data_IF_775428100523
#
_entry.id   IF_775428100523
#
_cell.length_a   1.000
_cell.length_b   1.000
_cell.length_c   1.000
_cell.angle_alpha   90.00
_cell.angle_beta   90.00
_cell.angle_gamma   90.00
#
_symmetry.space_group_name_H-M   'P 1'
#
loop_
_entity.id
_entity.type
_entity.pdbx_description
1 polymer ?
#
# COMPACT_ATOMS: atom_id res chain seq x y z
N UNK A 1 -14.18 29.87 -3.32
CA UNK A 1 -14.49 28.23 -2.15
C UNK A 1 -13.22 28.12 -1.67
N UNK A 2 -12.01 28.25 -2.13
CA UNK A 2 -10.89 27.75 -1.56
C UNK A 2 -10.80 28.07 0.00
N UNK A 3 -11.83 28.35 0.60
CA UNK A 3 -11.87 28.76 2.13
C UNK A 3 -12.20 27.98 3.13
N UNK A 4 -13.38 26.82 2.73
CA UNK A 4 -13.91 25.38 3.24
C UNK A 4 -13.22 24.20 3.82
N UNK A 5 -11.76 24.16 2.59
CA UNK A 5 -11.00 22.80 3.43
C UNK A 5 -9.82 23.24 4.59
N UNK A 6 -9.87 24.19 5.30
CA UNK A 6 -9.29 25.15 5.96
C UNK A 6 -8.44 24.08 7.08
N UNK A 7 -9.11 22.75 7.07
CA UNK A 7 -8.69 22.09 7.84
C UNK A 7 -9.37 20.54 7.23
N UNK A 8 -8.78 19.81 6.15
CA UNK A 8 -9.67 18.35 5.60
C UNK A 8 -9.52 17.42 6.71
N UNK A 9 -11.07 17.18 7.29
CA UNK A 9 -11.24 15.91 7.84
C UNK A 9 -11.17 14.81 7.18
N UNK A 10 -10.22 13.63 7.73
CA UNK A 10 -10.32 12.55 7.06
C UNK A 10 -11.43 11.71 7.30
N UNK A 11 -13.09 11.57 6.54
CA UNK A 11 -13.83 11.64 6.70
C UNK A 11 -14.74 11.32 5.48
N UNK A 12 -16.09 9.87 5.35
CA UNK A 12 -16.27 9.32 4.41
C UNK A 12 -17.65 10.79 3.83
N UNK A 13 -17.74 11.45 4.76
CA UNK A 13 -18.12 13.01 3.73
C UNK A 13 -17.52 13.10 3.28
N UNK A 14 -16.65 13.84 3.69
CA UNK A 14 -15.42 14.92 2.97
C UNK A 14 -14.92 14.34 1.62
N UNK A 15 -15.24 12.42 1.45
CA UNK A 15 -15.19 12.04 0.14
C UNK A 15 -15.73 12.01 -0.78
N UNK A 16 -16.74 12.67 -0.37
CA UNK A 16 -18.70 12.16 -0.84
C UNK A 16 -18.36 13.59 -1.39
N UNK A 17 -17.68 14.33 -0.65
CA UNK A 17 -18.20 15.85 -1.24
C UNK A 17 -16.97 16.22 -2.21
N UNK A 18 -15.94 15.72 -2.21
CA UNK A 18 -14.71 15.78 -3.21
C UNK A 18 -15.20 15.07 -4.36
N UNK A 19 -15.94 13.90 -4.32
CA UNK A 19 -16.59 12.70 -5.50
C UNK A 19 -16.96 13.74 -6.16
N UNK A 20 -18.10 14.71 -5.12
CA UNK A 20 -19.50 15.76 -6.19
C UNK A 20 -18.34 16.67 -6.93
N UNK A 21 -17.60 17.12 -6.11
CA UNK A 21 -17.20 18.92 -6.73
C UNK A 21 -16.30 17.91 -7.79
N UNK A 22 -15.60 17.03 -7.75
CA UNK A 22 -15.28 16.26 -9.22
C UNK A 22 -16.00 16.28 -10.36
N UNK A 23 -17.23 15.70 -10.05
CA UNK A 23 -18.12 15.61 -11.22
C UNK A 23 -19.10 16.54 -11.60
N UNK A 24 -18.83 17.32 -10.66
CA UNK A 24 -19.96 18.64 -10.90
C UNK A 24 -18.71 19.65 -11.88
N UNK A 25 -17.07 19.98 -10.76
CA UNK A 25 -16.25 20.55 -11.88
C UNK A 25 -16.34 19.49 -13.18
N UNK A 26 -16.50 18.05 -13.87
CA UNK A 26 -16.37 17.85 -14.91
C UNK A 26 -17.39 18.03 -16.21
N UNK A 27 -18.46 18.19 -15.27
CA UNK A 27 -19.85 18.50 -16.16
C UNK A 27 -19.72 20.03 -16.42
N UNK A 28 -19.09 20.84 -15.54
CA UNK A 28 -18.73 22.50 -16.07
C UNK A 28 -17.74 22.67 -17.09
N UNK A 29 -16.59 21.46 -16.98
CA UNK A 29 -15.54 21.61 -17.84
C UNK A 29 -16.08 21.07 -19.72
N UNK A 30 -17.69 20.35 -19.50
CA UNK A 30 -17.84 19.87 -20.33
C UNK A 30 -18.92 20.69 -21.22
N UNK A 31 -18.94 22.02 -20.68
CA UNK A 31 -20.05 23.23 -21.05
C UNK A 31 -19.50 24.30 -21.37
N UNK A 32 -18.41 24.56 -20.78
CA UNK A 32 -17.80 25.71 -20.79
C UNK A 32 -15.44 25.48 -21.16
N UNK A 33 -15.66 26.44 -22.40
CA UNK A 33 -13.88 26.11 -22.77
C UNK A 33 -12.95 26.56 -21.87
N UNK A 34 -12.70 25.97 -20.60
CA UNK A 34 -11.97 26.20 -18.97
C UNK A 34 -10.39 25.63 -19.12
N UNK A 35 -10.53 25.11 -20.50
CA UNK A 35 -8.98 24.52 -20.22
C UNK A 35 -7.63 25.18 -20.75
N UNK A 36 -6.33 25.32 -20.61
CA UNK A 36 -5.60 26.38 -20.78
C UNK A 36 -5.62 26.55 -22.09
N UNK A 37 -5.42 28.17 -22.30
CA UNK A 37 -5.76 28.30 -23.68
C UNK A 37 -7.09 28.82 -23.72
N UNK A 38 -7.87 28.47 -23.14
CA UNK A 38 -9.36 28.79 -23.12
C UNK A 38 -9.59 29.95 -22.85
N UNK A 39 -10.98 30.68 -23.31
CA UNK A 39 -11.16 31.92 -23.07
C UNK A 39 -12.21 32.13 -21.32
N UNK A 40 -12.26 31.19 -21.29
CA UNK A 40 -13.08 30.90 -20.19
C UNK A 40 -12.11 30.37 -18.90
N UNK A 41 -10.49 29.64 -19.11
CA UNK A 41 -9.54 29.46 -18.08
C UNK A 41 -9.90 30.31 -17.25
N UNK A 42 -9.61 29.72 -15.71
CA UNK A 42 -9.28 29.81 -14.55
C UNK A 42 -8.16 29.89 -13.64
N UNK A 43 -7.34 30.28 -13.04
CA UNK A 43 -6.40 30.23 -12.24
C UNK A 43 -6.21 29.14 -11.39
N UNK A 44 -5.90 28.22 -11.00
CA UNK A 44 -6.10 27.38 -9.66
C UNK A 44 -4.67 27.20 -9.01
N UNK A 45 -5.18 27.03 -7.64
CA UNK A 45 -3.78 27.56 -7.15
C UNK A 45 -3.63 26.08 -5.70
N UNK A 46 -2.66 25.71 -5.58
CA UNK A 46 -2.79 24.37 -4.83
C UNK A 46 -1.40 24.41 -3.98
N UNK A 47 -1.33 24.06 -2.76
CA UNK A 47 0.26 24.59 -2.02
C UNK A 47 0.36 22.94 -1.98
N UNK A 48 1.45 22.42 -1.89
CA UNK A 48 1.71 20.83 -1.18
C UNK A 48 2.82 20.87 -0.22
N UNK A 49 2.30 20.77 1.21
CA UNK A 49 2.57 21.05 2.75
C UNK A 49 3.71 19.78 2.68
N UNK A 50 2.77 18.77 1.66
CA UNK A 50 3.50 16.79 2.06
C UNK A 50 5.11 16.93 1.96
N UNK A 51 5.25 17.68 0.78
CA UNK A 51 6.61 17.57 0.29
C UNK A 51 7.30 19.11 0.66
N UNK A 52 6.73 19.89 1.59
CA UNK A 52 7.83 20.69 2.25
C UNK A 52 8.12 21.83 1.22
N UNK A 53 7.06 21.72 0.32
CA UNK A 53 7.41 23.13 -0.73
C UNK A 53 6.63 24.58 -0.37
N UNK A 54 7.68 25.45 -0.75
CA UNK A 54 7.48 26.70 0.33
C UNK A 54 6.47 27.62 -0.53
N UNK A 55 6.02 27.15 -1.55
CA UNK A 55 5.47 27.96 -2.61
C UNK A 55 4.37 27.44 -3.27
N UNK A 56 2.86 28.07 -3.06
CA UNK A 56 1.80 27.47 -4.20
C UNK A 56 1.75 27.15 -5.47
N UNK A 57 1.78 26.36 -6.33
CA UNK A 57 1.65 26.49 -7.83
C UNK A 57 0.56 26.55 -8.31
N UNK A 58 0.62 27.28 -9.29
CA UNK A 58 -0.64 28.31 -10.04
C UNK A 58 -0.86 27.75 -11.44
N UNK A 59 -2.08 27.04 -11.63
CA UNK A 59 -2.02 27.06 -13.40
C UNK A 59 -3.87 27.11 -13.60
N UNK A 60 -3.48 28.00 -14.76
CA UNK A 60 -5.13 28.54 -15.69
C UNK A 60 -5.51 27.03 -16.13
N UNK A 61 -5.91 26.07 -15.84
CA UNK A 61 -6.15 24.94 -16.23
C UNK A 61 -7.42 23.99 -15.29
N UNK A 62 -8.78 23.86 -15.87
CA UNK A 62 -9.48 22.62 -15.23
C UNK A 62 -9.18 21.64 -14.78
N UNK A 63 -8.02 20.93 -15.65
CA UNK A 63 -7.48 20.12 -15.56
C UNK A 63 -6.68 19.64 -14.46
N UNK A 64 -5.97 20.94 -14.20
CA UNK A 64 -4.88 20.90 -12.54
C UNK A 64 -5.64 20.91 -11.69
N UNK A 65 -6.93 21.15 -11.48
CA UNK A 65 -8.16 21.04 -10.50
C UNK A 65 -8.55 19.68 -10.31
N UNK A 66 -8.92 19.38 -11.51
CA UNK A 66 -9.32 18.21 -11.64
C UNK A 66 -8.05 17.34 -10.83
N UNK A 67 -6.94 17.28 -11.76
CA UNK A 67 -6.05 16.43 -11.13
C UNK A 67 -5.36 16.14 -9.06
N UNK A 68 -5.57 17.46 -9.09
CA UNK A 68 -5.17 17.91 -7.44
C UNK A 68 -6.63 17.51 -5.96
N UNK A 69 -7.69 17.58 -7.33
CA UNK A 69 -9.00 16.61 -6.57
C UNK A 69 -8.90 15.47 -6.65
N UNK A 70 -8.90 14.56 -7.43
CA UNK A 70 -8.47 13.09 -7.79
C UNK A 70 -7.37 12.72 -6.83
N UNK A 71 -6.18 13.45 -6.66
CA UNK A 71 -5.26 12.90 -5.39
C UNK A 71 -5.91 13.14 -3.96
N UNK A 72 -6.28 14.34 -3.60
CA UNK A 72 -7.13 14.86 -2.66
C UNK A 72 -8.00 13.36 -2.17
N UNK A 73 -8.86 12.99 -3.24
CA UNK A 73 -9.91 11.71 -3.09
C UNK A 73 -9.14 10.69 -2.64
N UNK A 74 -7.84 10.32 -3.43
CA UNK A 74 -6.82 9.18 -3.04
C UNK A 74 -6.53 9.29 -1.60
N UNK A 75 -6.13 10.22 -1.47
CA UNK A 75 -5.22 10.88 0.58
C UNK A 75 -5.71 10.75 1.37
N UNK A 76 -7.47 11.10 1.10
CA UNK A 76 -8.35 11.17 2.11
C UNK A 76 -9.04 9.55 2.36
N UNK A 77 -8.52 8.78 1.24
CA UNK A 77 -9.32 7.44 1.48
C UNK A 77 -8.31 6.82 2.25
N UNK A 78 -6.99 7.27 1.98
CA UNK A 78 -5.63 6.41 2.49
C UNK A 78 -6.03 6.72 4.32
N UNK A 79 -6.29 8.30 4.08
CA UNK A 79 -6.13 8.58 5.70
C UNK A 79 -7.24 7.56 6.39
N UNK A 80 -8.59 7.81 5.96
CA UNK A 80 -9.81 7.13 6.76
C UNK A 80 -9.04 5.78 7.05
N UNK A 81 -8.45 4.67 6.46
CA UNK A 81 -8.03 3.18 6.25
C UNK A 81 -6.96 3.25 7.82
N UNK A 82 -6.08 4.37 7.15
CA UNK A 82 -4.77 4.35 8.19
C UNK A 82 -5.40 4.86 10.18
N UNK A 83 -6.43 5.35 9.93
CA UNK A 83 -6.84 5.73 11.35
C UNK A 83 -8.19 4.97 11.66
N UNK A 84 -8.46 3.63 10.91
CA UNK A 84 -9.62 2.51 11.24
C UNK A 84 -8.82 1.56 12.24
N UNK A 85 -9.50 1.53 13.34
CA UNK A 85 -9.25 0.93 14.68
C UNK A 85 -8.46 -0.68 14.55
N UNK A 86 -8.92 -1.61 13.34
CA UNK A 86 -8.68 -2.98 12.71
C UNK A 86 -8.81 -3.23 13.84
N UNK A 87 -9.67 -3.51 14.92
CA UNK A 87 -9.95 -4.42 16.20
C UNK A 87 -10.64 -5.67 15.57
N UNK A 88 -11.45 -5.61 14.68
CA UNK A 88 -12.62 -6.16 14.50
C UNK A 88 -13.06 -6.66 13.26
N UNK A 89 -13.80 -7.53 12.18
CA UNK A 89 -13.90 -7.72 11.10
C UNK A 89 -14.30 -7.01 10.01
N UNK A 90 -15.15 -5.67 10.73
CA UNK A 90 -16.05 -4.89 10.52
C UNK A 90 -14.99 -3.61 9.77
N UNK A 91 -14.52 -3.01 11.34
CA UNK A 91 -13.32 -2.53 10.85
C UNK A 91 -11.96 -2.73 9.93
N UNK A 92 -11.71 -3.88 9.87
CA UNK A 92 -10.68 -4.54 8.62
C UNK A 92 -11.23 -4.26 7.79
N UNK A 93 -12.63 -4.90 7.11
CA UNK A 93 -13.40 -4.86 6.01
C UNK A 93 -13.38 -3.08 5.57
N UNK A 94 -13.64 -2.56 6.39
CA UNK A 94 -13.89 -0.55 6.17
C UNK A 94 -12.36 -0.14 5.64
N UNK A 95 -11.52 -0.50 6.71
CA UNK A 95 -9.77 -0.34 6.10
C UNK A 95 -9.57 -0.86 5.02
N UNK A 96 -9.23 -2.38 4.41
CA UNK A 96 -9.50 -2.71 2.87
C UNK A 96 -9.92 -2.04 2.43
N UNK A 97 -11.04 -2.02 2.60
CA UNK A 97 -12.39 -0.85 1.03
C UNK A 97 -11.45 0.16 0.89
N UNK A 98 -11.29 0.80 1.70
CA UNK A 98 -10.58 2.32 1.95
C UNK A 98 -9.04 2.14 1.50
N UNK A 99 -8.51 1.69 1.82
CA UNK A 99 -7.35 1.44 0.84
C UNK A 99 -6.93 0.89 -0.60
N UNK A 100 -8.22 0.21 -1.01
CA UNK A 100 -8.37 -0.34 -2.11
C UNK A 100 -8.96 0.98 -3.01
N UNK A 101 -9.47 1.67 -2.30
CA UNK A 101 -10.09 2.61 -3.10
C UNK A 101 -9.24 3.93 -3.10
N UNK A 102 -8.09 4.20 -2.32
CA UNK A 102 -7.54 4.93 -2.31
C UNK A 102 -5.97 4.56 -3.33
N UNK A 103 -6.03 3.59 -3.65
CA UNK A 103 -5.21 3.11 -4.82
C UNK A 103 -5.57 3.53 -6.04
N UNK A 104 -6.79 3.38 -6.23
CA UNK A 104 -7.48 3.31 -7.84
C UNK A 104 -7.38 5.28 -8.27
N UNK A 105 -7.22 6.06 -7.63
CA UNK A 105 -6.96 7.51 -8.09
C UNK A 105 -5.02 7.82 -8.15
N UNK A 106 -4.65 7.03 -7.63
CA UNK A 106 -2.99 7.43 -7.44
C UNK A 106 -2.59 6.29 -8.72
N UNK A 107 -3.02 5.31 -9.45
CA UNK A 107 -2.94 4.62 -10.57
C UNK A 107 -3.05 5.07 -12.04
N UNK A 108 -4.60 5.86 -11.53
CA UNK A 108 -4.98 6.75 -12.38
C UNK A 108 -4.26 7.72 -13.04
N UNK A 109 -3.97 8.66 -12.10
CA UNK A 109 -3.02 9.62 -12.21
C UNK A 109 -1.56 8.96 -12.89
N UNK A 110 -1.28 7.93 -12.45
CA UNK A 110 0.09 7.64 -12.90
C UNK A 110 0.03 7.16 -14.34
N UNK A 111 -1.36 6.17 -14.76
CA UNK A 111 -1.15 5.20 -16.09
C UNK A 111 -2.74 6.05 -17.00
N UNK A 112 -3.15 7.31 -16.63
CA UNK A 112 -4.52 7.53 -17.20
C UNK A 112 -4.23 9.00 -17.44
N UNK A 113 -3.62 9.45 -16.67
CA UNK A 113 -3.85 11.01 -16.59
C UNK A 113 -2.80 11.55 -16.94
N UNK A 114 -1.81 10.77 -17.92
CA UNK A 114 -0.72 10.98 -18.29
C UNK A 114 0.56 12.00 -17.80
N UNK A 115 0.63 11.70 -16.44
CA UNK A 115 1.69 12.18 -15.75
C UNK A 115 3.38 11.97 -16.19
N UNK A 116 3.61 10.98 -17.28
CA UNK A 116 4.20 10.13 -17.66
C UNK A 116 5.48 10.15 -18.53
N UNK A 117 4.41 10.74 -19.99
CA UNK A 117 5.37 10.80 -21.19
C UNK A 117 6.77 10.38 -21.50
N UNK A 118 6.93 9.78 -20.94
CA UNK A 118 8.19 8.86 -22.04
C UNK A 118 8.00 7.31 -22.56
N UNK A 119 8.13 7.02 -23.14
CA UNK A 119 7.83 6.11 -24.24
C UNK A 119 7.95 4.47 -24.59
N UNK A 120 7.36 3.29 -24.21
CA UNK A 120 7.08 2.02 -24.54
C UNK A 120 5.74 1.15 -25.09
N UNK A 121 6.15 -0.36 -25.61
CA UNK A 121 5.49 -0.39 -26.78
C UNK A 121 4.42 -2.19 -26.17
N UNK A 122 4.37 -2.09 -24.83
CA UNK A 122 3.83 -3.07 -23.82
C UNK A 122 2.57 -3.38 -23.72
N UNK A 123 1.62 -2.83 -24.70
CA UNK A 123 -0.12 -3.14 -24.42
C UNK A 123 -0.43 -4.17 -24.85
N UNK A 124 -0.31 -5.14 -24.92
CA UNK A 124 -1.15 -5.98 -25.57
C UNK A 124 -2.66 -6.11 -24.47
N UNK A 125 -3.62 -6.20 -25.33
CA UNK A 125 -5.43 -6.41 -24.42
C UNK A 125 -5.87 -7.56 -24.26
N UNK A 126 -4.94 -8.91 -24.58
CA UNK A 126 -4.67 -10.44 -24.14
C UNK A 126 -4.50 -9.98 -22.67
N UNK A 127 -3.66 -9.79 -22.30
CA UNK A 127 -2.96 -9.75 -20.83
C UNK A 127 -3.23 -9.45 -19.68
N UNK A 128 -3.51 -8.01 -20.35
CA UNK A 128 -4.40 -7.38 -19.22
C UNK A 128 -6.06 -8.26 -18.64
N UNK A 129 -6.36 -8.44 -19.75
CA UNK A 129 -8.31 -9.28 -19.42
C UNK A 129 -7.68 -10.49 -18.02
N UNK A 130 -6.73 -11.00 -18.68
CA UNK A 130 -6.50 -12.29 -17.62
C UNK A 130 -6.01 -11.98 -16.01
N UNK A 131 -5.44 -10.52 -15.61
CA UNK A 131 -5.29 -10.30 -14.62
C UNK A 131 -6.76 -9.36 -13.89
N UNK A 132 -7.63 -9.05 -14.79
CA UNK A 132 -8.93 -8.63 -14.04
C UNK A 132 -9.57 -9.56 -13.88
N UNK A 133 -9.31 -10.40 -13.86
CA UNK A 133 -10.14 -12.15 -13.76
C UNK A 133 -9.44 -12.92 -12.45
N UNK A 134 -8.47 -12.50 -12.77
CA UNK A 134 -7.50 -13.35 -10.87
C UNK A 134 -7.85 -12.76 -9.80
N UNK A 135 -8.05 -11.68 -10.48
CA UNK A 135 -8.24 -10.79 -9.24
C UNK A 135 -9.90 -10.05 -8.63
N UNK A 136 -10.62 -10.51 -9.14
CA UNK A 136 -12.26 -10.81 -8.96
C UNK A 136 -12.62 -12.07 -8.13
N UNK A 137 -12.10 -12.53 -7.68
CA UNK A 137 -12.35 -14.12 -7.37
C UNK A 137 -12.64 -14.34 -5.74
N UNK A 138 -12.51 -13.26 -5.09
CA UNK A 138 -13.10 -13.25 -3.26
C UNK A 138 -14.23 -12.32 -2.96
N UNK A 139 -15.46 -13.13 -3.69
CA UNK A 139 -16.86 -12.35 -2.87
C UNK A 139 -17.04 -11.89 -1.68
N UNK A 140 -16.92 -10.36 -2.35
CA UNK A 140 -17.46 -9.10 -1.29
C UNK A 140 -16.98 -7.61 -1.44
N UNK A 141 -16.86 -7.88 -2.75
CA UNK A 141 -16.52 -6.49 -4.17
C UNK A 141 -17.57 -5.86 -4.82
N UNK A 142 -18.45 -6.46 -4.55
CA UNK A 142 -19.69 -6.17 -5.88
C UNK A 142 -20.33 -4.86 -5.78
N UNK A 143 -20.11 -4.04 -5.09
CA UNK A 143 -20.25 -2.36 -4.77
C UNK A 143 -19.53 -1.68 -5.08
N UNK A 144 -18.40 -1.45 -4.70
CA UNK A 144 -17.23 -0.71 -4.87
C UNK A 144 -16.55 -0.25 -6.78
N UNK A 145 -16.82 -1.62 -7.15
CA UNK A 145 -16.53 -1.60 -9.07
C UNK A 145 -17.60 -1.04 -9.98
N UNK A 146 -18.56 -0.91 -9.63
CA UNK A 146 -20.20 -0.34 -10.55
C UNK A 146 -19.64 0.94 -10.58
N UNK A 147 -18.92 2.08 -9.61
CA UNK A 147 -18.89 3.56 -9.31
C UNK A 147 -17.63 4.04 -9.99
N UNK A 148 -16.77 2.66 -9.83
CA UNK A 148 -15.42 3.10 -10.31
C UNK A 148 -15.18 3.01 -12.15
N UNK A 149 -15.70 2.06 -12.68
CA UNK A 149 -15.37 1.89 -14.00
C UNK A 149 -15.40 3.09 -14.96
N UNK A 150 -16.44 3.73 -15.12
CA UNK A 150 -17.50 5.02 -15.78
C UNK A 150 -15.86 6.06 -16.19
N UNK A 151 -15.56 6.32 -15.15
CA UNK A 151 -14.54 7.71 -15.23
C UNK A 151 -13.17 7.15 -16.39
N UNK A 152 -13.12 6.24 -16.03
CA UNK A 152 -11.66 5.88 -16.63
C UNK A 152 -11.60 5.27 -18.31
N UNK A 153 -13.06 5.19 -18.46
CA UNK A 153 -13.14 5.00 -20.04
C UNK A 153 -13.29 6.57 -20.77
N UNK A 154 -13.73 7.28 -20.04
CA UNK A 154 -13.98 8.64 -20.52
C UNK A 154 -12.46 9.53 -20.70
N UNK A 155 -11.97 9.11 -19.86
CA UNK A 155 -10.58 10.52 -19.58
C UNK A 155 -9.59 10.05 -20.53
N UNK A 156 -9.70 8.65 -20.12
CA UNK A 156 -8.36 7.50 -21.39
C UNK A 156 -8.64 7.41 -23.09
N UNK A 157 -10.10 8.07 -23.52
CA UNK A 157 -10.13 7.88 -24.97
C UNK A 157 -10.25 9.87 -25.11
N UNK A 158 -10.08 10.62 -24.66
CA UNK A 158 -10.79 11.88 -24.87
C UNK A 158 -9.59 13.27 -24.30
N UNK A 159 -9.08 12.70 -23.17
CA UNK A 159 -8.34 14.13 -22.38
C UNK A 159 -6.75 14.87 -22.68
N UNK A 160 -5.91 14.23 -23.44
CA UNK A 160 -4.50 14.84 -23.81
C UNK A 160 -4.04 15.75 -22.88
N UNK A 161 -4.21 15.12 -21.72
CA UNK A 161 -3.63 16.19 -20.67
C UNK A 161 -2.05 16.71 -20.29
N UNK A 162 -1.34 16.38 -20.82
CA UNK A 162 0.71 16.75 -21.04
C UNK A 162 1.23 17.97 -20.61
N UNK A 163 0.82 18.34 -19.86
CA UNK A 163 1.08 19.69 -19.67
C UNK A 163 1.63 20.58 -18.64
N UNK A 164 1.57 20.00 -17.24
CA UNK A 164 1.85 20.35 -16.04
C UNK A 164 2.91 19.96 -15.36
N UNK A 165 4.12 20.85 -14.34
CA UNK A 165 4.78 20.14 -13.81
C UNK A 165 4.77 20.15 -11.96
N UNK A 166 4.33 19.30 -11.54
CA UNK A 166 4.22 18.76 -10.13
C UNK A 166 5.05 17.63 -9.45
N UNK A 167 5.45 17.77 -8.42
CA UNK A 167 6.36 16.84 -7.69
C UNK A 167 5.39 15.32 -7.18
N UNK A 168 4.04 15.84 -7.04
CA UNK A 168 3.23 14.90 -6.27
C UNK A 168 2.81 14.07 -7.45
N UNK A 169 2.86 14.44 -8.78
CA UNK A 169 2.39 13.65 -10.18
C UNK A 169 3.82 12.72 -10.36
N UNK A 170 5.02 12.83 -9.72
CA UNK A 170 6.18 12.34 -10.34
C UNK A 170 5.45 10.89 -10.51
N UNK A 171 6.19 10.46 -11.34
CA UNK A 171 5.56 8.70 -11.88
C UNK A 171 6.03 7.71 -10.81
N UNK A 172 7.06 7.77 -10.42
CA UNK A 172 7.85 6.75 -9.74
C UNK A 172 7.31 7.57 -7.94
N UNK A 173 6.62 8.31 -7.73
CA UNK A 173 6.37 8.69 -6.68
C UNK A 173 5.07 7.86 -6.12
N UNK A 174 3.74 7.87 -7.27
CA UNK A 174 2.31 7.53 -7.59
C UNK A 174 2.67 6.05 -7.75
N UNK A 175 4.07 5.52 -8.58
CA UNK A 175 4.07 3.78 -8.72
C UNK A 175 4.45 3.70 -6.96
N UNK A 176 5.24 4.04 -6.46
CA UNK A 176 5.19 3.91 -4.90
C UNK A 176 4.24 3.45 -3.95
N UNK A 177 3.07 5.23 -4.18
CA UNK A 177 1.73 4.90 -3.34
C UNK A 177 0.98 3.92 -4.06
N UNK A 178 0.83 3.48 -5.30
CA UNK A 178 -0.42 2.47 -5.80
C UNK A 178 0.42 1.07 -4.47
N UNK A 179 1.75 0.62 -4.66
CA UNK A 179 2.21 -0.29 -4.34
C UNK A 179 2.21 -0.54 -2.87
N UNK A 180 2.36 0.61 -2.26
CA UNK A 180 2.33 0.21 -0.60
C UNK A 180 0.86 0.84 -0.26
N UNK A 181 0.18 1.51 -0.95
CA UNK A 181 -1.49 0.84 -0.35
C UNK A 181 -2.01 -0.77 -0.83
N UNK A 182 -1.86 -0.94 -1.82
CA UNK A 182 -2.13 -2.64 -2.18
C UNK A 182 -1.58 -3.16 -1.04
N UNK A 183 -0.34 -2.64 -0.48
CA UNK A 183 0.55 -3.81 0.20
C UNK A 183 -0.33 -3.62 1.57
N UNK A 184 -0.67 -2.14 2.05
CA UNK A 184 -1.46 -2.12 3.23
C UNK A 184 -2.98 -2.63 2.99
N UNK A 185 -3.62 -3.05 2.10
CA UNK A 185 -5.02 -3.62 1.98
C UNK A 185 -4.73 -4.68 1.93
N UNK A 186 -3.59 -5.46 1.48
CA UNK A 186 -3.19 -6.90 1.65
C UNK A 186 -2.93 -7.38 3.06
N UNK A 187 -2.20 -6.60 4.29
CA UNK A 187 -2.02 -6.48 5.33
C UNK A 187 -3.61 -6.55 6.17
N UNK A 188 -4.66 -6.24 5.74
CA UNK A 188 -5.60 -6.26 6.00
C UNK A 188 -6.59 -7.56 5.62
N UNK A 189 -5.82 -7.93 5.11
CA UNK A 189 -6.09 -9.19 4.69
C UNK A 189 -5.39 -10.58 5.30
N UNK A 190 -4.48 -10.43 5.78
CA UNK A 190 -3.62 -10.99 6.91
C UNK A 190 -3.98 -10.86 8.61
N UNK A 191 -4.32 -9.40 8.84
CA UNK A 191 -4.81 -9.49 9.96
C UNK A 191 -6.75 -9.91 10.20
N UNK A 192 -7.14 -10.09 9.32
CA UNK A 192 -8.22 -10.93 8.89
C UNK A 192 -8.02 -12.55 9.28
N UNK A 193 -7.14 -12.50 8.28
CA UNK A 193 -6.56 -14.57 8.41
C UNK A 193 -6.03 -14.83 9.75
N UNK A 194 -5.60 -13.92 10.54
CA UNK A 194 -5.62 -14.50 11.83
C UNK A 194 -6.61 -14.33 12.82
N UNK A 195 -7.83 -13.03 12.86
CA UNK A 195 -8.66 -13.19 13.53
C UNK A 195 -9.42 -14.65 13.47
N UNK A 196 -9.73 -14.85 11.98
CA UNK A 196 -10.52 -15.70 11.24
C UNK A 196 -9.90 -17.45 11.80
N UNK A 197 -8.66 -17.55 12.43
CA UNK A 197 -7.85 -18.64 12.69
C UNK A 197 -7.80 -19.35 11.39
N UNK A 198 -7.18 -18.76 10.44
CA UNK A 198 -7.18 -19.90 9.12
C UNK A 198 -6.00 -20.83 9.32
N UNK A 199 -5.93 -21.62 8.70
CA UNK A 199 -4.88 -22.68 8.57
C UNK A 199 -3.90 -22.13 8.42
N UNK A 200 -2.56 -22.22 8.77
CA UNK A 200 -1.37 -21.78 8.90
C UNK A 200 -0.24 -21.61 8.05
N UNK A 201 -0.89 -22.53 6.85
CA UNK A 201 -0.35 -22.63 5.44
C UNK A 201 -1.18 -21.51 4.54
N UNK A 202 -2.17 -21.41 5.13
CA UNK A 202 -2.87 -19.93 4.38
C UNK A 202 -2.42 -18.63 4.64
N UNK A 203 -1.82 -18.67 6.49
CA UNK A 203 -1.20 -17.26 6.80
C UNK A 203 -0.04 -17.17 6.24
N UNK A 204 0.67 -17.90 6.56
CA UNK A 204 1.91 -17.98 5.69
C UNK A 204 2.37 -17.77 4.37
N UNK A 205 1.40 -18.26 3.39
CA UNK A 205 1.50 -17.87 1.95
C UNK A 205 1.08 -16.26 1.84
N UNK A 206 -0.06 -15.56 2.55
CA UNK A 206 -0.24 -14.14 2.95
C UNK A 206 0.94 -13.38 3.29
N UNK A 207 1.30 -14.23 4.29
CA UNK A 207 2.51 -13.12 4.93
C UNK A 207 3.85 -12.82 4.07
N UNK A 208 4.37 -14.00 3.22
CA UNK A 208 5.46 -14.45 2.17
C UNK A 208 4.71 -13.29 1.38
N UNK A 209 3.99 -13.06 0.89
CA UNK A 209 3.41 -12.39 -0.62
C UNK A 209 3.90 -10.55 0.23
N UNK A 210 3.51 -10.64 1.17
CA UNK A 210 3.48 -9.00 2.01
C UNK A 210 4.43 -8.68 2.03
N UNK A 211 5.44 -9.66 2.44
CA UNK A 211 6.80 -9.54 2.66
C UNK A 211 7.47 -9.06 1.43
N UNK A 212 7.21 -9.82 0.80
CA UNK A 212 7.55 -9.77 -1.07
C UNK A 212 7.30 -8.46 -1.85
N UNK A 213 5.82 -7.97 -1.73
CA UNK A 213 5.41 -6.80 -1.92
C UNK A 213 6.27 -5.46 -1.04
N UNK A 214 6.35 -5.65 0.12
CA UNK A 214 6.95 -4.31 0.69
C UNK A 214 8.61 -4.66 0.22
N UNK A 215 9.66 -5.47 -0.17
CA UNK A 215 10.91 -5.50 -0.37
C UNK A 215 10.61 -4.49 -1.98
N UNK A 216 9.89 -5.07 -2.96
CA UNK A 216 9.60 -4.41 -3.92
C UNK A 216 9.57 -2.91 -4.02
N UNK A 217 8.58 -2.79 -2.64
CA UNK A 217 8.65 -0.90 -1.82
C UNK A 217 9.73 -0.41 -1.85
N UNK A 218 10.53 -1.53 -1.24
CA UNK A 218 11.85 -0.66 -1.06
C UNK A 218 12.46 -0.64 -2.24
N UNK A 219 12.89 -1.58 -2.15
CA UNK A 219 13.90 -1.80 -3.88
C UNK A 219 13.31 -0.62 -5.19
N UNK A 220 12.16 -0.43 -5.25
CA UNK A 220 11.56 0.73 -5.88
C UNK A 220 12.09 2.30 -5.24
N UNK A 221 11.75 2.75 -4.18
CA UNK A 221 12.59 3.90 -3.37
C UNK A 221 14.15 3.64 -3.78
N UNK A 222 14.53 2.97 -3.70
CA UNK A 222 16.47 3.03 -4.10
C UNK A 222 16.45 3.47 -5.28
N UNK A 223 15.36 2.14 -6.34
CA UNK A 223 16.06 2.53 -8.11
C UNK A 223 15.56 3.55 -8.96
N UNK A 224 14.78 4.23 -7.90
CA UNK A 224 13.44 5.14 -9.04
C UNK A 224 13.76 6.42 -8.99
N UNK A 225 15.33 6.90 -7.97
CA UNK A 225 15.61 8.83 -8.25
C UNK A 225 14.95 9.50 -6.78
N UNK A 226 13.63 8.45 -6.63
CA UNK A 226 12.73 9.03 -5.30
C UNK A 226 13.47 10.33 -4.25
N UNK A 227 14.54 9.60 -3.75
CA UNK A 227 15.77 10.20 -2.82
C UNK A 227 15.92 11.72 -2.75
N UNK A 228 16.22 12.12 -4.51
CA UNK A 228 16.51 13.17 -4.89
C UNK A 228 15.08 14.61 -5.06
N UNK A 229 14.18 13.97 -5.26
CA UNK A 229 13.06 14.40 -5.36
C UNK A 229 12.03 14.86 -3.95
N UNK A 230 12.17 13.67 -3.15
CA UNK A 230 11.66 13.86 -1.20
C UNK A 230 12.67 14.28 -0.59
N UNK A 231 12.07 14.88 0.40
CA UNK A 231 12.97 14.98 1.41
C UNK A 231 13.70 14.28 2.13
N UNK A 232 15.18 14.17 2.44
CA UNK A 232 15.95 13.13 3.04
C UNK A 232 14.79 12.12 4.33
N UNK A 233 14.17 13.15 5.17
CA UNK A 233 13.86 13.03 6.68
C UNK A 233 12.67 11.74 6.13
N UNK A 234 11.60 12.27 4.83
CA UNK A 234 10.34 11.36 4.58
C UNK A 234 11.01 10.36 3.88
N UNK A 235 11.88 10.45 3.02
CA UNK A 235 12.42 9.64 1.98
C UNK A 235 12.88 8.16 3.17
N UNK A 236 13.81 8.70 4.56
CA UNK A 236 14.09 7.44 5.15
C UNK A 236 12.59 7.06 5.90
N UNK A 237 12.20 7.78 6.01
CA UNK A 237 10.88 7.38 6.87
C UNK A 237 10.03 6.27 6.23
N UNK A 238 9.77 6.62 5.06
CA UNK A 238 9.62 5.55 3.96
C UNK A 238 10.09 4.17 3.66
N UNK A 239 11.28 4.55 3.45
CA UNK A 239 12.24 2.77 3.52
C UNK A 239 12.25 2.17 4.63
N UNK A 240 12.16 2.67 6.07
CA UNK A 240 12.38 2.01 6.96
C UNK A 240 10.77 1.25 7.67
N UNK A 241 9.77 2.09 6.89
CA UNK A 241 8.71 1.84 7.20
C UNK A 241 8.06 0.14 6.28
N UNK A 242 8.77 0.50 4.92
CA UNK A 242 8.80 -0.66 4.40
C UNK A 242 9.98 -2.20 4.71
N UNK A 243 10.88 -1.57 5.47
CA UNK A 243 11.98 -2.55 5.55
C UNK A 243 11.46 -3.66 7.33
N UNK A 244 11.02 -2.77 8.18
CA UNK A 244 10.17 -3.04 9.24
C UNK A 244 9.37 -3.66 8.83
N UNK A 245 8.44 -3.47 8.31
CA UNK A 245 7.06 -4.49 7.79
C UNK A 245 7.50 -5.56 6.92
N UNK A 246 8.33 -5.85 5.67
CA UNK A 246 9.10 -6.35 5.18
C UNK A 246 9.59 -7.54 6.14
N UNK A 247 10.39 -7.24 7.12
CA UNK A 247 11.07 -8.49 8.12
C UNK A 247 10.00 -9.18 9.35
N UNK A 248 8.73 -7.54 9.79
CA UNK A 248 7.88 -8.40 10.31
C UNK A 248 7.21 -9.68 9.82
N UNK A 249 6.47 -9.48 8.51
CA UNK A 249 5.81 -10.43 7.48
C UNK A 249 6.48 -11.75 7.53
N UNK A 250 8.01 -11.49 6.69
CA UNK A 250 8.75 -12.65 7.19
C UNK A 250 8.90 -13.09 8.23
N UNK A 251 8.69 -12.89 10.17
CA UNK A 251 8.83 -13.26 10.89
C UNK A 251 7.22 -14.21 11.20
N UNK A 252 6.12 -13.39 10.95
CA UNK A 252 4.47 -14.17 10.57
C UNK A 252 4.72 -15.14 9.75
N UNK A 253 5.68 -14.89 8.90
CA UNK A 253 5.44 -16.55 7.68
C UNK A 253 5.93 -17.36 8.35
N UNK A 254 7.49 -17.02 9.09
CA UNK A 254 7.79 -18.29 9.65
C UNK A 254 7.17 -18.82 10.82
N UNK A 255 6.44 -17.85 11.84
CA UNK A 255 6.00 -18.90 13.21
C UNK A 255 4.88 -19.37 12.43
N UNK A 256 4.16 -19.67 11.66
CA UNK A 256 2.76 -19.73 11.13
C UNK A 256 3.54 -21.50 10.59
N UNK A 257 4.69 -21.40 9.99
CA UNK A 257 5.15 -22.68 9.15
C UNK A 257 5.73 -23.53 10.56
N UNK A 258 6.30 -23.01 11.21
CA UNK A 258 7.23 -23.64 12.65
C UNK A 258 5.41 -23.93 13.27
N UNK A 259 4.18 -23.66 13.47
CA UNK A 259 3.53 -23.64 13.69
C UNK A 259 2.49 -25.17 12.95
N UNK A 260 2.63 -24.99 11.89
CA UNK A 260 2.28 -25.96 10.80
C UNK A 260 3.11 -27.19 10.61
N UNK A 261 4.56 -26.88 11.07
CA UNK A 261 5.56 -28.08 11.51
C UNK A 261 5.00 -28.73 13.06
N UNK A 262 4.74 -27.75 14.08
CA UNK A 262 3.77 -28.84 15.08
C UNK A 262 3.34 -29.87 14.90
N UNK A 263 2.12 -29.19 14.18
CA UNK A 263 1.05 -30.07 13.76
C UNK A 263 1.36 -31.37 12.76
N UNK A 264 2.27 -30.96 11.89
CA UNK A 264 2.88 -32.29 11.48
C UNK A 264 3.76 -33.38 11.84
N UNK A 265 4.55 -33.18 13.15
CA UNK A 265 5.37 -33.40 14.70
C UNK A 265 6.71 -33.62 13.77
N UNK A 266 7.02 -32.15 13.00
CA UNK A 266 8.26 -32.16 12.64
C UNK A 266 9.11 -31.35 13.15
N UNK A 267 9.59 -31.60 14.71
CA UNK A 267 10.25 -30.67 15.44
C UNK A 267 11.24 -30.32 15.62
N UNK A 268 12.05 -30.62 14.39
CA UNK A 268 13.33 -30.23 14.26
C UNK A 268 13.11 -29.16 12.79
N UNK A 269 11.69 -28.99 12.38
CA UNK A 269 12.06 -28.06 11.59
C UNK A 269 10.90 -26.96 11.89
N UNK A 270 10.07 -27.05 12.99
CA UNK A 270 9.77 -26.39 14.14
C UNK A 270 10.77 -25.36 14.42
N UNK A 271 11.78 -26.15 15.15
CA UNK A 271 12.76 -24.60 15.74
C UNK A 271 13.41 -24.17 14.32
N UNK A 272 13.68 -24.57 13.20
CA UNK A 272 14.58 -23.77 12.07
C UNK A 272 13.80 -22.96 11.61
N UNK A 273 12.45 -22.83 11.33
CA UNK A 273 11.63 -21.71 11.25
C UNK A 273 11.08 -20.75 12.26
N UNK A 274 11.24 -20.98 13.84
CA UNK A 274 11.56 -20.12 14.48
C UNK A 274 13.25 -19.40 14.96
N UNK A 275 14.36 -20.29 14.41
CA UNK A 275 15.26 -19.54 14.14
C UNK A 275 15.53 -18.13 13.35
N UNK A 276 14.25 -18.60 12.24
CA UNK A 276 14.47 -18.15 10.89
C UNK A 276 13.47 -16.56 10.89
N UNK A 277 12.64 -16.66 11.84
CA UNK A 277 11.90 -16.07 12.53
C UNK A 277 12.40 -14.86 13.12
N UNK A 278 13.52 -15.59 14.35
CA UNK A 278 14.11 -14.92 14.88
C UNK A 278 15.43 -13.37 14.47
N UNK A 279 15.28 -14.30 13.24
CA UNK A 279 16.75 -13.36 12.46
C UNK A 279 15.81 -12.34 12.29
N UNK A 280 14.61 -12.55 11.28
CA UNK A 280 13.69 -11.15 10.79
C UNK A 280 13.47 -10.08 12.01
N UNK A 281 12.90 -10.42 13.20
CA UNK A 281 12.44 -9.66 14.36
C UNK A 281 13.49 -9.38 14.85
N UNK A 282 15.19 -9.19 14.54
CA UNK A 282 16.30 -8.93 15.19
C UNK A 282 16.62 -7.99 14.34
N UNK A 283 16.21 -7.96 12.96
CA UNK A 283 16.47 -7.54 11.28
C UNK A 283 15.61 -6.00 11.72
N UNK A 284 14.29 -6.02 12.23
CA UNK A 284 13.24 -5.18 12.56
C UNK A 284 13.85 -4.29 13.81
N UNK A 285 14.44 -4.74 14.26
CA UNK A 285 14.55 -4.32 15.65
C UNK A 285 15.51 -3.21 15.46
N UNK A 286 16.62 -3.39 14.59
CA UNK A 286 18.06 -2.69 14.11
C UNK A 286 17.19 -1.84 13.36
N UNK A 287 16.36 -1.93 12.28
CA UNK A 287 15.45 -0.53 11.35
C UNK A 287 14.98 -0.11 12.58
N UNK A 288 14.13 -0.33 13.48
CA UNK A 288 13.06 0.76 14.30
C UNK A 288 14.16 1.27 15.39
N UNK A 289 15.13 1.22 15.80
CA UNK A 289 16.03 1.88 16.87
C UNK A 289 16.11 3.62 16.87
N UNK A 290 15.51 4.07 15.44
CA UNK A 290 15.87 5.60 15.26
C UNK A 290 14.80 6.16 14.94
N UNK A 291 13.27 5.31 14.76
CA UNK A 291 11.75 5.34 14.58
C UNK A 291 11.61 6.44 15.25
N UNK A 292 10.53 7.36 15.41
CA UNK A 292 9.80 7.84 16.87
C UNK A 292 8.31 7.83 16.84
N UNK A 293 7.99 6.53 15.86
CA UNK A 293 6.89 6.07 15.80
C UNK A 293 6.26 4.83 16.95
N UNK A 294 5.77 5.55 18.07
CA UNK A 294 5.72 4.47 19.03
C UNK A 294 4.82 3.08 18.86
N UNK A 295 3.75 3.55 18.20
CA UNK A 295 2.84 2.21 17.40
C UNK A 295 3.85 1.25 17.00
N UNK A 296 4.75 1.52 15.42
CA UNK A 296 5.57 0.59 14.95
C UNK A 296 6.18 -0.10 15.97
N UNK A 297 7.25 1.17 17.25
CA UNK A 297 7.93 0.03 18.31
C UNK A 297 7.08 -0.88 18.84
N UNK A 298 6.34 -0.69 19.21
CA UNK A 298 5.18 -1.40 20.06
C UNK A 298 5.04 -2.76 19.58
N UNK A 299 5.27 -2.90 17.93
CA UNK A 299 4.59 -3.74 17.56
C UNK A 299 5.53 -4.45 17.17
N UNK A 300 6.97 -4.39 16.70
CA UNK A 300 8.17 -4.85 16.49
C UNK A 300 8.25 -5.70 17.79
N UNK A 301 8.65 -4.88 19.15
CA UNK A 301 8.91 -5.56 20.20
C UNK A 301 7.54 -6.80 20.62
N UNK A 302 6.67 -6.58 20.52
CA UNK A 302 5.60 -7.57 20.77
C UNK A 302 5.81 -8.92 20.00
N UNK A 303 5.92 -8.53 18.57
CA UNK A 303 6.15 -9.91 17.63
C UNK A 303 7.79 -10.24 18.03
N UNK A 304 8.72 -9.75 18.32
CA UNK A 304 10.07 -10.22 19.05
C UNK A 304 9.60 -11.08 20.58
N UNK A 305 9.16 -10.50 21.32
CA UNK A 305 8.45 -11.24 22.75
C UNK A 305 8.00 -12.77 22.20
N UNK A 306 6.85 -12.93 21.14
CA UNK A 306 6.47 -13.53 21.05
C UNK A 306 7.17 -14.47 20.16
N UNK A 307 8.30 -14.04 19.54
CA UNK A 307 9.37 -14.80 18.59
C UNK A 307 10.15 -15.80 19.37
N UNK A 308 10.29 -14.93 20.24
CA UNK A 308 11.42 -15.76 20.97
C UNK A 308 11.29 -16.79 21.92
N UNK A 309 10.14 -16.18 22.42
CA UNK A 309 9.16 -17.01 23.95
C UNK A 309 8.61 -18.72 22.87
N UNK A 310 8.68 -18.67 21.42
CA UNK A 310 8.13 -19.70 20.40
C UNK A 310 9.40 -20.31 20.51
N UNK A 311 10.50 -19.87 20.34
CA UNK A 311 12.09 -20.65 19.78
C UNK A 311 12.63 -21.24 20.94
N UNK A 312 12.70 -20.26 21.76
CA UNK A 312 13.01 -20.86 23.42
C UNK A 312 12.34 -21.81 24.26
N UNK A 313 10.75 -22.78 23.52
CA UNK A 313 10.64 -23.23 24.46
C UNK A 313 10.47 -24.24 22.98
N UNK A 314 10.67 -24.53 21.75
CA UNK A 314 11.09 -25.13 20.64
C UNK A 314 12.28 -25.68 20.64
N UNK A 315 13.15 -25.05 21.24
CA UNK A 315 14.40 -25.60 21.35
C UNK A 315 14.55 -26.22 22.66
N UNK A 316 14.12 -25.55 24.02
CA UNK A 316 14.30 -26.44 24.95
C UNK A 316 13.61 -27.84 24.54
N UNK A 317 11.94 -28.11 24.18
CA UNK A 317 11.38 -29.59 24.00
C UNK A 317 12.39 -30.07 22.89
N UNK A 318 13.08 -29.71 21.79
CA UNK A 318 13.75 -30.12 20.87
C UNK A 318 15.36 -31.32 21.45
N UNK A 319 15.61 -30.30 22.42
CA UNK A 319 17.17 -30.34 23.30
C UNK A 319 16.89 -31.71 24.15
N UNK A 320 15.82 -31.85 24.61
CA UNK A 320 15.34 -32.33 25.88
C UNK A 320 14.14 -33.54 25.51
N UNK A 321 13.75 -33.28 24.26
CA UNK A 321 12.31 -34.74 24.41
C UNK A 321 12.57 -35.28 22.63
N UNK A 322 12.79 -34.75 21.87
CA UNK A 322 12.61 -35.07 20.72
C UNK A 322 13.98 -35.19 19.70
N UNK A 323 15.14 -34.41 20.30
CA UNK A 323 15.93 -34.93 19.40
C UNK A 323 15.85 -34.62 18.17
N UNK A 324 15.38 -34.18 17.26
CA UNK A 324 15.21 -33.66 15.98
C UNK A 324 16.27 -33.18 15.00
N UNK A 325 17.11 -33.71 14.12
CA UNK A 325 17.83 -32.56 13.69
C UNK A 325 17.28 -31.83 13.11
N UNK A 326 18.01 -30.25 13.15
CA UNK A 326 17.04 -29.32 12.99
C UNK A 326 17.86 -29.02 11.47
N UNK A 327 16.93 -28.76 10.26
CA UNK A 327 17.39 -28.88 8.80
C UNK A 327 18.20 -27.33 8.84
N UNK A 328 19.18 -26.95 8.46
CA UNK A 328 19.62 -25.60 7.30
C UNK A 328 18.37 -25.38 6.74
N UNK A 329 18.87 -23.84 6.04
CA UNK A 329 17.79 -22.78 5.71
C UNK A 329 17.50 -23.24 4.00
N UNK A 330 18.90 -23.91 3.01
CA UNK A 330 18.44 -24.75 2.26
C UNK A 330 17.68 -25.90 2.13
N UNK A 331 17.40 -26.65 3.39
CA UNK A 331 16.89 -27.83 3.31
C UNK A 331 15.41 -27.42 3.77
N UNK A 332 15.00 -26.38 4.13
CA UNK A 332 13.55 -25.72 3.91
C UNK A 332 13.17 -25.43 3.01
N UNK A 333 12.33 -26.22 2.27
CA UNK A 333 11.66 -26.13 0.65
C UNK A 333 11.31 -24.44 0.70
N UNK A 334 11.76 -24.00 -0.64
CA UNK A 334 11.35 -22.88 -1.14
C UNK A 334 9.25 -22.92 -1.31
N UNK A 335 9.10 -21.93 -0.24
CA UNK A 335 7.53 -21.19 0.11
C UNK A 335 7.61 -20.91 -1.38
N UNK A 336 7.27 -21.47 -2.37
CA UNK A 336 7.08 -20.67 -3.41
C UNK A 336 5.54 -20.34 -3.41
N UNK A 337 5.22 -19.09 -3.44
CA UNK A 337 3.98 -17.89 -3.46
C UNK A 337 3.17 -18.49 -4.91
N UNK A 338 2.24 -18.90 -4.67
CA UNK A 338 1.68 -19.07 -5.68
C UNK A 338 0.80 -18.27 -6.95
#
# INVERSE_FOLDING_TARGET
>A
MLQQFGRLIADVETVCQMKRYYAQLTMMKSRFPMEEGDPLKIPFSWLDKAMDMPNSTVYEDVNFELTCIMFNIGAVHAAIAVNEMRSDLDSIKSAFTHFQCAAFPFQHIRDKMNATKYSSVDFEPSILTWYVNVLLSIKSAFTHFQCAAFPFQHIRDKMNATKYSSVDFEPSILTWYVNVLLAQAQECILEKSLIDHRKNTVIAKIAIYLRDVYMNCCEHLESSGISDIVSSSKYREWLRTCNVKAELYGAVAMVHLGEQADIDKKMGHRLAYYQIASEHVKAAAKFIEKDKRESLRQAVVFATDVVVAKETNAKKENDFIYHERVPKREELGIIEVC
#
